data_IF_655977174775
#
_entry.id   IF_655977174775
#
_cell.length_a   1.000
_cell.length_b   1.000
_cell.length_c   1.000
_cell.angle_alpha   90.00
_cell.angle_beta   90.00
_cell.angle_gamma   90.00
#
_symmetry.space_group_name_H-M   'P 1'
#
loop_
_entity.id
_entity.type
_entity.pdbx_description
1 polymer ?
#
# COMPACT_ATOMS: atom_id res chain seq x y z
N UNK A 1 -7.74 19.54 -8.55
CA UNK A 1 -6.98 18.68 -8.80
C UNK A 1 -7.30 17.79 -7.62
N UNK A 2 -7.24 16.22 -8.18
CA UNK A 2 -7.65 15.19 -7.54
C UNK A 2 -6.71 14.93 -7.16
N UNK A 3 -6.34 14.57 -5.31
CA UNK A 3 -5.34 13.90 -4.53
C UNK A 3 -5.88 12.42 -4.65
N UNK A 4 -4.64 11.52 -4.73
CA UNK A 4 -4.86 10.30 -4.15
C UNK A 4 -4.20 9.56 -3.47
N UNK A 5 -4.49 8.62 -2.75
CA UNK A 5 -3.95 8.08 -1.37
C UNK A 5 -2.94 6.57 -1.68
N UNK A 6 -2.29 6.58 -1.32
CA UNK A 6 -0.92 5.66 -2.08
C UNK A 6 -0.79 4.74 -0.43
N UNK A 7 -1.50 3.10 -0.03
CA UNK A 7 -0.63 2.14 0.79
C UNK A 7 0.65 1.88 1.04
N UNK A 8 1.17 2.27 1.89
CA UNK A 8 2.60 1.44 2.05
C UNK A 8 2.63 0.90 3.78
N UNK A 9 3.30 -0.07 3.78
CA UNK A 9 3.95 -0.65 4.92
C UNK A 9 5.50 -0.12 5.08
N UNK A 10 6.22 -0.21 6.09
CA UNK A 10 7.42 -0.03 6.96
C UNK A 10 8.19 -1.30 7.18
N UNK A 11 9.11 -1.98 6.47
CA UNK A 11 9.55 -2.97 6.60
C UNK A 11 10.97 -2.56 6.33
N UNK A 12 11.69 -2.90 7.20
CA UNK A 12 13.58 -2.37 7.12
C UNK A 12 13.99 -1.26 7.26
N UNK A 13 12.87 -0.67 7.54
CA UNK A 13 12.89 1.15 8.00
C UNK A 13 12.71 1.76 6.11
N UNK A 14 12.34 0.60 5.45
CA UNK A 14 11.78 1.69 4.07
C UNK A 14 10.56 1.38 3.63
N UNK A 15 9.86 2.13 2.85
CA UNK A 15 8.55 2.23 2.51
C UNK A 15 8.13 0.98 1.42
N UNK A 16 7.26 0.30 1.72
CA UNK A 16 6.63 -0.83 0.58
C UNK A 16 5.98 -0.39 0.26
N UNK A 17 5.27 -0.32 -0.87
CA UNK A 17 4.28 0.46 -1.64
C UNK A 17 3.06 -0.92 -1.72
N UNK A 18 1.99 -0.83 -1.33
CA UNK A 18 1.26 -2.08 -1.65
C UNK A 18 0.59 -1.89 -3.72
N UNK A 19 1.18 -3.04 -3.83
CA UNK A 19 1.02 -3.15 -5.25
C UNK A 19 -0.03 -4.80 -5.30
N UNK A 20 -0.64 -4.82 -7.14
CA UNK A 20 -0.71 -5.82 -7.63
C UNK A 20 -0.06 -6.66 -7.73
N UNK A 21 0.01 -7.90 -6.97
CA UNK A 21 0.78 -8.98 -7.02
C UNK A 21 0.69 -10.02 -8.72
N UNK A 22 1.49 -10.50 -9.37
CA UNK A 22 0.94 -11.72 -10.07
C UNK A 22 0.49 -13.09 -9.22
N UNK A 23 -0.90 -13.04 -9.59
CA UNK A 23 -1.76 -13.95 -9.00
C UNK A 23 -1.00 -15.65 -8.71
N UNK A 24 0.05 -15.84 -8.75
CA UNK A 24 0.26 -17.47 -8.90
C UNK A 24 0.90 -17.50 -7.30
N UNK A 25 0.80 -17.12 -6.33
CA UNK A 25 1.84 -16.88 -5.18
C UNK A 25 1.68 -16.35 -3.50
N UNK A 26 0.86 -15.80 -3.63
CA UNK A 26 0.19 -15.14 -2.40
C UNK A 26 -1.80 -14.97 -1.56
N UNK A 27 -1.44 -15.64 -0.66
CA UNK A 27 -3.10 -16.25 0.09
C UNK A 27 -3.69 -14.43 0.23
N UNK A 28 -3.45 -13.60 0.08
CA UNK A 28 -3.89 -12.04 -0.28
C UNK A 28 -4.59 -11.98 -1.66
N UNK A 29 -4.32 -12.96 -2.72
CA UNK A 29 -4.95 -13.25 -3.71
C UNK A 29 -4.79 -12.05 -5.10
N UNK A 30 -3.80 -12.00 -4.76
CA UNK A 30 -2.50 -11.00 -5.72
C UNK A 30 -1.98 -9.18 -5.51
N UNK A 31 -2.51 -9.45 -4.29
CA UNK A 31 -1.60 -7.77 -3.61
C UNK A 31 -0.82 -8.15 -2.84
N UNK A 32 0.44 -7.43 -2.81
CA UNK A 32 1.31 -7.49 -1.66
C UNK A 32 2.33 -6.31 -2.05
N UNK A 33 3.28 -5.97 -1.00
CA UNK A 33 4.25 -4.54 -0.82
C UNK A 33 5.62 -5.13 -1.70
N UNK A 34 5.40 -3.81 -2.69
CA UNK A 34 6.94 -3.76 -3.27
C UNK A 34 7.27 -2.21 -2.96
N UNK A 35 9.14 -3.05 -2.57
CA UNK A 35 10.06 -1.83 -2.58
C UNK A 35 10.46 -1.27 -4.07
N UNK A 36 10.31 0.16 -4.39
CA UNK A 36 11.40 0.31 -5.48
C UNK A 36 12.64 0.88 -4.65
N UNK A 37 13.41 0.01 -5.27
CA UNK A 37 15.51 0.09 -4.88
C UNK A 37 15.39 1.78 -4.35
N UNK A 38 15.37 2.24 -5.53
CA UNK A 38 14.97 4.11 -5.69
C UNK A 38 14.53 4.91 -4.92
N UNK A 39 13.62 4.47 -4.18
CA UNK A 39 12.79 5.21 -2.92
C UNK A 39 11.40 5.76 -4.30
N UNK A 40 11.57 5.70 -5.24
CA UNK A 40 10.27 5.82 -6.38
C UNK A 40 9.01 5.03 -5.63
N UNK A 41 7.94 5.93 -5.99
CA UNK A 41 6.51 5.42 -5.89
C UNK A 41 6.18 4.00 -7.39
N UNK A 42 6.22 3.11 -6.78
CA UNK A 42 5.77 1.60 -7.80
C UNK A 42 4.47 2.45 -9.25
N UNK A 43 4.94 2.72 -10.41
CA UNK A 43 3.85 2.59 -11.28
C UNK A 43 2.52 1.66 -11.25
N UNK A 44 2.40 0.42 -10.50
CA UNK A 44 1.58 -0.09 -10.42
C UNK A 44 0.58 -0.03 -8.62
N UNK A 45 1.45 0.55 -8.10
CA UNK A 45 0.98 1.23 -6.73
C UNK A 45 -0.74 0.97 -6.62
N UNK A 46 -1.48 0.81 -5.81
CA UNK A 46 -2.61 0.90 -5.92
C UNK A 46 -3.02 2.62 -5.39
N UNK A 47 -3.88 2.92 -5.45
CA UNK A 47 -4.05 4.13 -5.46
C UNK A 47 -5.51 4.05 -4.76
N UNK A 48 -5.87 4.89 -3.16
CA UNK A 48 -7.08 5.19 -2.56
C UNK A 48 -7.66 6.80 -3.15
N UNK A 49 -8.79 6.53 -3.45
CA UNK A 49 -9.96 8.09 -4.27
C UNK A 49 -9.85 9.10 -3.01
N UNK A 50 -10.13 8.37 -1.70
CA UNK A 50 -10.05 9.26 -0.84
C UNK A 50 -9.28 8.49 1.06
N UNK A 51 -8.91 9.76 1.55
CA UNK A 51 -8.49 9.19 2.77
C UNK A 51 -9.54 8.06 3.90
N UNK A 52 -10.73 8.40 3.58
CA UNK A 52 -12.00 7.52 3.88
C UNK A 52 -11.03 5.93 3.93
N UNK A 53 -11.39 6.01 2.34
CA UNK A 53 -11.27 4.71 1.77
C UNK A 53 -9.75 4.38 1.62
N UNK A 54 -8.55 4.98 2.41
CA UNK A 54 -7.34 4.78 2.67
C UNK A 54 -6.89 3.93 3.74
N UNK A 55 -7.78 4.38 4.51
CA UNK A 55 -7.80 3.79 6.18
C UNK A 55 -9.04 2.60 6.71
N UNK A 56 -10.08 2.40 4.96
CA UNK A 56 -10.49 1.50 5.46
C UNK A 56 -9.74 0.43 4.81
N UNK A 57 -8.81 0.20 3.84
CA UNK A 57 -7.88 -0.35 3.63
C UNK A 57 -6.80 -0.70 4.28
N UNK A 58 -6.53 0.09 4.96
CA UNK A 58 -5.29 0.06 6.45
C UNK A 58 -6.07 -0.86 7.43
N UNK A 59 -6.78 -0.92 7.70
CA UNK A 59 -8.01 -1.77 8.91
C UNK A 59 -7.81 -3.12 8.65
N UNK A 60 -8.35 -3.23 7.13
CA UNK A 60 -8.85 -4.58 6.41
C UNK A 60 -7.37 -5.03 6.45
N UNK A 61 -5.74 -4.70 6.47
CA UNK A 61 -4.83 -5.27 6.11
C UNK A 61 -4.35 -5.27 7.60
N UNK A 62 -4.67 -4.82 8.93
CA UNK A 62 -4.45 -4.84 10.01
C UNK A 62 -5.08 -6.22 10.28
N UNK A 63 -6.22 -6.51 10.31
CA UNK A 63 -7.20 -7.69 10.61
C UNK A 63 -6.68 -8.98 9.75
N UNK A 64 -6.32 -8.77 8.82
CA UNK A 64 -5.79 -9.77 7.46
C UNK A 64 -4.09 -10.27 7.52
N UNK A 65 -3.54 -9.81 8.17
CA UNK A 65 -1.92 -10.03 8.40
C UNK A 65 -2.17 -9.86 9.42
N UNK A 66 -2.33 -9.11 10.66
CA UNK A 66 -2.16 -9.09 12.21
C UNK A 66 -1.26 -7.85 12.21
N UNK A 67 -2.04 -7.28 14.18
CA UNK A 67 -2.01 -6.62 14.38
C UNK A 67 0.01 -6.13 14.80
N UNK A 68 0.67 -7.35 14.30
CA UNK A 68 2.08 -7.39 15.17
C UNK A 68 3.12 -6.32 14.33
N UNK A 69 2.30 -6.15 12.54
CA UNK A 69 3.09 -4.82 11.65
C UNK A 69 2.10 -3.79 11.76
N UNK A 70 2.74 -2.95 12.98
CA UNK A 70 2.47 -1.19 12.88
C UNK A 70 2.69 -0.60 12.34
N UNK A 71 3.31 -1.08 10.83
CA UNK A 71 3.80 0.14 9.46
C UNK A 71 3.24 0.29 9.07
N UNK A 72 2.00 0.14 9.13
CA UNK A 72 1.44 0.88 7.56
C UNK A 72 0.36 1.95 7.89
N UNK A 73 0.73 3.15 6.58
CA UNK A 73 0.16 4.44 6.43
C UNK A 73 0.24 4.46 5.43
N UNK A 74 -0.34 5.84 5.09
CA UNK A 74 -0.60 6.38 3.43
C UNK A 74 0.23 7.73 3.20
N UNK A 75 0.28 8.40 2.38
CA UNK A 75 0.56 9.57 1.63
C UNK A 75 -0.52 9.74 0.41
N UNK A 76 -0.44 11.14 0.36
CA UNK A 76 -1.03 11.80 -0.49
C UNK A 76 0.01 11.94 -1.91
N UNK A 77 -0.74 11.47 -3.05
CA UNK A 77 -0.62 11.66 -4.53
C UNK A 77 -1.14 12.78 -5.29
N UNK A 78 -0.82 13.40 -6.05
CA UNK A 78 -1.24 14.62 -7.02
C UNK A 78 -1.63 13.56 -8.10
N UNK A 79 -2.48 13.35 -8.93
CA UNK A 79 -2.86 12.48 -9.91
C UNK A 79 -3.23 14.14 -10.99
N UNK A 80 -1.91 14.06 -11.95
CA UNK A 80 -1.87 15.19 -12.96
C UNK A 80 -3.46 14.85 -14.38
#
# INVERSE_FOLDING_TARGET
MKNEYLIYQIEHGKKMYLTDLPKDDNPLGGIGFQSVHDGTIPSAAGTCPTEEDANKVIAYLREAIGTSYNHFGFEERPVS
#
